data_IF_849278969314
#
_entry.id   IF_849278969314
#
_cell.length_a   1.000
_cell.length_b   1.000
_cell.length_c   1.000
_cell.angle_alpha   90.00
_cell.angle_beta   90.00
_cell.angle_gamma   90.00
#
_symmetry.space_group_name_H-M   'P 1'
#
loop_
_entity.id
_entity.type
_entity.pdbx_description
1 polymer ?
#
# COMPACT_ATOMS: atom_id res chain seq x y z
N UNK A 1 28.27 15.19 8.62
CA UNK A 1 28.24 14.39 7.41
C UNK A 1 27.34 15.39 6.44
N UNK A 2 27.81 15.05 5.26
CA UNK A 2 26.79 15.93 4.17
C UNK A 2 25.31 15.89 4.17
N UNK A 3 24.61 16.89 3.91
CA UNK A 3 23.31 16.44 3.64
C UNK A 3 23.31 15.72 2.10
N UNK A 4 22.83 14.50 2.10
CA UNK A 4 22.46 14.04 0.45
C UNK A 4 21.16 14.91 -0.14
N UNK A 5 21.44 15.05 -1.08
CA UNK A 5 20.32 16.31 -2.31
C UNK A 5 19.94 15.10 -2.48
N UNK A 6 18.11 14.71 -3.19
CA UNK A 6 17.71 14.28 -4.07
C UNK A 6 16.91 14.76 -5.06
N UNK A 7 16.77 14.43 -6.08
CA UNK A 7 16.35 14.92 -7.33
C UNK A 7 14.88 13.87 -7.95
N UNK A 8 13.64 14.35 -7.95
CA UNK A 8 12.98 13.69 -8.79
C UNK A 8 12.83 14.14 -10.16
N UNK A 9 12.80 13.00 -10.87
CA UNK A 9 12.77 13.20 -12.30
C UNK A 9 12.26 11.80 -12.90
N UNK A 10 11.54 12.64 -14.31
CA UNK A 10 10.75 12.09 -14.89
C UNK A 10 11.35 10.47 -15.59
N UNK A 11 10.62 9.37 -15.90
CA UNK A 11 10.83 8.34 -16.34
C UNK A 11 11.86 8.62 -17.56
N UNK A 12 11.04 9.11 -18.58
CA UNK A 12 11.67 9.40 -20.00
C UNK A 12 12.79 10.04 -19.89
N UNK A 13 13.02 11.14 -18.72
CA UNK A 13 14.51 11.56 -18.83
C UNK A 13 15.31 10.59 -18.06
N UNK A 14 15.73 9.70 -17.53
CA UNK A 14 16.31 8.63 -16.69
C UNK A 14 17.59 7.87 -18.15
N UNK A 15 18.11 8.04 -17.95
CA UNK A 15 19.39 6.72 -18.91
C UNK A 15 18.81 5.42 -18.26
N UNK A 16 18.17 4.61 -19.43
CA UNK A 16 17.52 3.23 -19.25
C UNK A 16 18.72 2.59 -18.44
N UNK A 17 19.95 2.48 -18.29
CA UNK A 17 20.45 1.94 -17.35
C UNK A 17 20.05 1.99 -15.90
N UNK A 18 19.76 3.08 -15.43
CA UNK A 18 18.56 3.46 -13.62
C UNK A 18 17.67 2.31 -14.06
N UNK A 19 16.73 2.72 -15.20
CA UNK A 19 15.33 1.89 -15.20
C UNK A 19 15.74 -0.08 -14.86
N UNK A 20 17.00 0.26 -16.07
CA UNK A 20 17.08 -1.60 -15.59
C UNK A 20 17.71 -2.21 -14.33
N UNK A 21 18.44 -0.93 -13.41
CA UNK A 21 18.52 -1.57 -12.47
C UNK A 21 17.79 -1.55 -11.21
N UNK A 22 16.84 -0.93 -11.83
CA UNK A 22 15.43 -1.06 -10.68
C UNK A 22 14.68 -2.06 -10.74
N UNK A 23 14.73 -2.50 -12.24
CA UNK A 23 13.89 -3.72 -12.54
C UNK A 23 14.69 -5.17 -12.20
N UNK A 24 15.94 -5.16 -12.64
CA UNK A 24 16.81 -5.83 -11.87
C UNK A 24 16.98 -6.46 -10.36
N UNK A 25 16.70 -5.24 -9.26
CA UNK A 25 16.80 -5.31 -8.08
C UNK A 25 15.01 -6.06 -8.01
N UNK A 26 13.88 -5.57 -8.59
CA UNK A 26 12.78 -5.87 -8.38
C UNK A 26 12.50 -7.60 -8.54
N UNK A 27 13.11 -7.84 -9.79
CA UNK A 27 13.49 -9.51 -9.71
C UNK A 27 13.71 -10.09 -9.15
N UNK A 28 14.93 -9.57 -8.17
CA UNK A 28 15.31 -10.45 -6.81
C UNK A 28 14.19 -10.34 -5.96
N UNK A 29 13.28 -9.13 -5.59
CA UNK A 29 12.75 -9.13 -4.76
C UNK A 29 11.79 -10.00 -4.58
N UNK A 30 10.83 -9.90 -5.69
CA UNK A 30 10.06 -10.86 -5.77
C UNK A 30 10.45 -12.40 -6.05
N UNK A 31 11.46 -12.64 -6.47
CA UNK A 31 12.47 -14.15 -6.68
C UNK A 31 11.92 -14.58 -7.92
N UNK A 32 11.99 -13.85 -9.35
CA UNK A 32 11.84 -14.10 -10.78
C UNK A 32 13.09 -14.44 -10.96
N UNK A 33 13.91 -14.07 -10.40
CA UNK A 33 15.96 -14.12 -10.20
C UNK A 33 16.44 -14.64 -9.08
N UNK A 34 17.49 -15.52 -9.19
CA UNK A 34 17.59 -16.42 -7.74
C UNK A 34 18.91 -15.53 -7.33
N UNK A 35 19.73 -14.77 -8.89
CA UNK A 35 21.27 -14.05 -8.58
C UNK A 35 21.02 -13.21 -8.92
N UNK A 36 21.97 -12.26 -8.58
CA UNK A 36 22.25 -10.62 -9.37
C UNK A 36 23.17 -10.68 -10.62
N UNK A 37 23.59 -11.99 -10.57
CA UNK A 37 24.28 -12.35 -12.24
C UNK A 37 22.68 -12.33 -13.59
N UNK A 38 22.02 -13.02 -12.80
CA UNK A 38 20.85 -14.08 -13.14
C UNK A 38 20.39 -12.59 -14.09
N UNK A 39 19.51 -11.50 -12.75
CA UNK A 39 18.86 -10.93 -12.80
C UNK A 39 19.50 -9.35 -13.99
N UNK A 40 20.82 -9.16 -13.41
CA UNK A 40 21.77 -8.57 -14.47
C UNK A 40 21.65 -8.93 -16.12
N UNK A 41 22.07 -10.14 -16.21
CA UNK A 41 21.77 -10.63 -17.42
C UNK A 41 20.78 -10.67 -18.16
N UNK A 42 19.27 -10.69 -17.66
CA UNK A 42 18.00 -10.63 -18.00
C UNK A 42 17.68 -9.10 -18.65
N UNK A 43 18.07 -8.29 -17.66
CA UNK A 43 18.19 -6.69 -17.69
C UNK A 43 19.56 -6.13 -19.16
N UNK A 44 20.01 -7.35 -19.42
CA UNK A 44 21.20 -6.95 -20.54
C UNK A 44 22.23 -5.54 -19.62
N UNK A 45 22.55 -5.55 -18.21
CA UNK A 45 23.50 -5.04 -18.11
C UNK A 45 24.47 -6.00 -17.71
N UNK A 46 25.83 -5.02 -16.85
CA UNK A 46 26.56 -5.75 -15.98
C UNK A 46 26.27 -5.85 -14.78
N UNK A 47 27.26 -7.14 -14.02
CA UNK A 47 26.74 -6.73 -12.00
C UNK A 47 27.50 -5.66 -11.42
N UNK A 48 28.42 -5.24 -12.36
CA UNK A 48 29.23 -4.12 -11.71
C UNK A 48 28.07 -3.03 -12.07
N UNK A 49 27.58 -2.76 -13.04
CA UNK A 49 26.28 -1.82 -13.04
C UNK A 49 25.65 -1.87 -12.11
N UNK A 50 24.88 -2.71 -11.72
CA UNK A 50 24.01 -3.21 -10.64
C UNK A 50 24.53 -3.00 -9.28
N UNK A 51 25.98 -2.90 -8.85
CA UNK A 51 26.81 -2.76 -7.99
C UNK A 51 26.86 -1.43 -7.62
N UNK A 52 26.63 -0.52 -8.56
CA UNK A 52 27.11 1.09 -8.67
C UNK A 52 26.05 2.08 -8.48
N UNK A 53 25.12 0.76 -9.15
CA UNK A 53 23.62 1.76 -8.94
C UNK A 53 22.03 1.14 -8.20
N UNK A 54 22.53 0.25 -7.76
CA UNK A 54 21.56 -0.62 -6.73
C UNK A 54 21.23 0.13 -5.58
N UNK A 55 21.89 0.83 -4.71
CA UNK A 55 21.39 2.11 -3.71
C UNK A 55 20.94 3.40 -3.90
N UNK A 56 21.44 4.43 -5.26
CA UNK A 56 21.42 5.25 -5.57
C UNK A 56 19.93 5.24 -6.67
N UNK A 57 19.07 4.26 -7.20
CA UNK A 57 17.99 4.09 -8.06
C UNK A 57 17.24 2.89 -7.78
N UNK A 58 16.11 3.85 -6.97
CA UNK A 58 14.62 2.85 -6.61
C UNK A 58 13.71 3.54 -7.36
N UNK A 59 12.60 2.37 -7.90
CA UNK A 59 11.15 3.42 -7.89
C UNK A 59 11.35 4.45 -7.36
N UNK A 60 10.60 5.12 -7.37
CA UNK A 60 10.16 6.40 -6.44
C UNK A 60 8.56 5.67 -6.59
N UNK A 61 8.00 4.42 -6.02
CA UNK A 61 6.67 4.39 -5.96
C UNK A 61 5.94 5.87 -5.50
N UNK A 62 5.46 6.63 -6.51
CA UNK A 62 4.29 7.91 -6.19
C UNK A 62 3.75 7.29 -4.26
N UNK A 63 3.59 8.48 -3.61
CA UNK A 63 2.83 8.13 -2.38
C UNK A 63 1.22 8.29 -3.54
N UNK A 64 1.13 7.50 -4.27
CA UNK A 64 0.14 7.24 -5.40
C UNK A 64 0.05 5.90 -6.21
N UNK A 65 1.26 4.92 -5.92
CA UNK A 65 0.62 3.78 -5.98
C UNK A 65 -0.52 3.33 -4.85
N UNK A 66 -1.29 3.15 -5.47
CA UNK A 66 -1.91 1.46 -4.76
C UNK A 66 -2.67 2.20 -3.08
N UNK A 67 -2.96 3.21 -2.87
CA UNK A 67 -3.12 3.71 -1.51
C UNK A 67 -4.39 2.73 -0.64
N UNK A 68 -2.56 2.08 -0.03
CA UNK A 68 -3.48 0.84 0.69
C UNK A 68 -3.61 1.87 2.31
N UNK A 69 -4.75 2.26 2.44
CA UNK A 69 -5.23 2.86 3.44
C UNK A 69 -5.72 1.68 5.02
N UNK A 70 -5.05 2.50 6.19
CA UNK A 70 -5.50 2.03 7.52
C UNK A 70 -6.68 2.19 8.22
N UNK A 71 -7.23 2.00 8.40
CA UNK A 71 -9.06 2.54 9.16
C UNK A 71 -8.98 1.74 10.38
N UNK A 72 -9.46 2.92 11.16
CA UNK A 72 -9.81 2.62 12.61
C UNK A 72 -11.32 2.73 12.99
N UNK A 73 -11.89 1.87 13.19
CA UNK A 73 -13.83 1.80 14.03
C UNK A 73 -13.72 1.17 15.12
N UNK A 74 -14.45 1.84 16.07
CA UNK A 74 -14.83 1.40 17.25
C UNK A 74 -16.44 1.28 17.07
N UNK A 75 -16.65 -0.47 17.05
CA UNK A 75 -18.09 -0.52 17.07
C UNK A 75 -18.57 -1.49 18.08
N UNK A 76 -19.94 -1.45 18.32
CA UNK A 76 -20.56 -2.21 19.25
C UNK A 76 -20.85 -3.39 19.08
N UNK A 77 -20.63 -4.23 20.02
CA UNK A 77 -20.55 -5.89 19.93
C UNK A 77 -21.58 -6.39 20.16
N UNK A 78 -22.43 -5.95 18.73
CA UNK A 78 -23.92 -7.01 18.56
C UNK A 78 -23.70 -7.37 17.23
N UNK A 79 -25.04 -8.76 17.37
CA UNK A 79 -24.96 -9.19 15.77
C UNK A 79 -25.26 -8.08 14.72
N UNK A 80 -23.99 -8.83 13.92
CA UNK A 80 -24.13 -7.90 12.67
C UNK A 80 -23.71 -6.30 12.25
N UNK A 81 -23.35 -5.93 12.96
CA UNK A 81 -22.43 -5.00 13.37
C UNK A 81 -21.02 -4.71 12.40
N UNK A 82 -20.15 -5.69 12.47
CA UNK A 82 -18.92 -6.23 12.16
C UNK A 82 -19.35 -6.78 10.22
N UNK A 83 -20.32 -7.31 10.18
CA UNK A 83 -20.78 -7.55 9.04
C UNK A 83 -21.16 -6.31 8.33
N UNK A 84 -21.75 -5.43 8.84
CA UNK A 84 -22.69 -4.19 8.15
C UNK A 84 -21.49 -3.13 7.67
N UNK A 85 -20.40 -3.37 8.41
CA UNK A 85 -19.00 -2.27 8.73
C UNK A 85 -18.50 -2.98 7.20
N UNK A 86 -18.20 -4.01 7.04
CA UNK A 86 -17.12 -5.07 5.84
C UNK A 86 -18.06 -4.64 4.89
N UNK A 87 -19.63 -4.78 4.93
CA UNK A 87 -20.30 -4.74 3.22
C UNK A 87 -20.35 -3.16 2.86
N UNK A 88 -19.55 -2.13 3.91
CA UNK A 88 -19.45 -0.69 3.33
C UNK A 88 -17.71 -0.92 2.25
N UNK A 89 -16.90 -1.56 2.92
CA UNK A 89 -16.07 -1.84 1.83
C UNK A 89 -16.11 -2.58 1.00
N UNK A 90 -16.97 -3.31 0.98
CA UNK A 90 -17.04 -4.43 -0.26
C UNK A 90 -17.74 -3.65 -1.50
N UNK A 91 -18.70 -2.66 -0.85
CA UNK A 91 -19.26 -1.94 -1.83
C UNK A 91 -18.63 -0.60 -2.53
N UNK A 92 -18.04 -0.02 -2.17
CA UNK A 92 -17.26 1.07 -2.26
C UNK A 92 -16.22 0.27 -2.83
N UNK A 93 -15.68 -1.04 -3.40
CA UNK A 93 -15.16 -1.59 -4.41
C UNK A 93 -13.39 -1.64 -3.90
N UNK A 94 -13.10 -0.90 -2.62
CA UNK A 94 -12.04 -1.31 -1.60
C UNK A 94 -11.55 -2.61 -1.38
N UNK A 95 -10.39 -3.29 -1.90
CA UNK A 95 -10.01 -4.24 -1.56
C UNK A 95 -9.21 -4.81 -0.46
N UNK A 96 -10.02 -4.80 0.72
CA UNK A 96 -9.47 -5.51 1.87
C UNK A 96 -8.48 -6.40 1.84
N UNK A 97 -7.13 -6.03 2.72
CA UNK A 97 -5.62 -6.95 2.85
C UNK A 97 -6.25 -7.47 4.17
N UNK A 98 -6.06 -6.90 5.36
CA UNK A 98 -6.73 -7.35 6.48
C UNK A 98 -7.46 -6.62 7.44
N UNK A 99 -7.86 -7.68 8.03
CA UNK A 99 -9.16 -7.24 9.11
C UNK A 99 -8.42 -7.58 10.48
N UNK A 100 -8.44 -6.72 11.67
CA UNK A 100 -8.38 -6.87 12.82
C UNK A 100 -9.57 -6.69 14.04
N UNK A 101 -9.86 -7.41 14.71
CA UNK A 101 -10.93 -7.28 15.90
C UNK A 101 -10.56 -7.18 17.04
N UNK A 102 -10.29 -6.35 17.84
CA UNK A 102 -9.79 -6.65 19.45
C UNK A 102 -11.18 -7.28 20.41
N UNK A 103 -10.28 -7.77 21.09
CA UNK A 103 -11.38 -8.72 22.15
C UNK A 103 -12.30 -7.60 22.77
N UNK A 104 -13.89 -7.79 22.65
CA UNK A 104 -14.50 -6.81 22.87
C UNK A 104 -14.83 -5.89 24.37
N UNK A 105 -14.62 -5.47 25.03
CA UNK A 105 -14.95 -4.98 26.29
C UNK A 105 -15.63 -3.88 26.54
N UNK A 106 -16.39 -4.03 27.45
CA UNK A 106 -17.58 -2.89 27.94
C UNK A 106 -18.60 -2.64 26.45
N UNK A 107 -18.94 -3.82 25.78
CA UNK A 107 -19.99 -4.10 24.64
C UNK A 107 -19.09 -3.46 23.61
N UNK A 108 -17.77 -3.19 23.36
CA UNK A 108 -17.38 -2.38 22.18
C UNK A 108 -16.30 -3.40 21.55
N UNK A 109 -15.79 -3.21 20.26
CA UNK A 109 -14.10 -3.77 20.00
C UNK A 109 -13.80 -2.77 18.74
N UNK A 110 -12.50 -2.29 18.94
CA UNK A 110 -11.90 -1.99 17.84
C UNK A 110 -12.02 -2.48 16.82
N UNK A 111 -11.65 -2.72 15.97
CA UNK A 111 -11.53 -3.04 14.13
C UNK A 111 -10.41 -2.17 13.69
N UNK A 112 -9.66 -2.70 13.17
CA UNK A 112 -8.69 -1.87 12.44
C UNK A 112 -8.74 -2.96 10.77
N UNK A 113 -8.78 -2.25 9.47
CA UNK A 113 -9.20 -2.29 8.33
C UNK A 113 -7.45 -1.55 7.55
N UNK A 114 -6.90 -2.78 6.68
CA UNK A 114 -6.18 -1.91 6.06
C UNK A 114 -6.88 -1.93 4.60
N UNK A 115 -6.66 -1.61 3.70
CA UNK A 115 -7.46 -1.77 2.27
C UNK A 115 -6.64 -0.82 1.12
N UNK A 116 -6.56 -1.49 0.18
CA UNK A 116 -5.96 -1.32 -1.39
C UNK A 116 -7.54 -0.14 -1.98
N UNK A 117 -7.12 0.99 -2.09
CA UNK A 117 -8.24 1.95 -2.48
C UNK A 117 -8.22 2.55 -3.61
N UNK A 118 -7.36 1.68 -4.55
CA UNK A 118 -6.80 2.20 -5.99
C UNK A 118 -7.80 2.04 -7.14
N UNK A 119 -9.40 1.20 -7.13
CA UNK A 119 -9.86 0.44 -8.44
C UNK A 119 -11.42 1.34 -7.31
N UNK A 120 -11.65 2.12 -6.27
CA UNK A 120 -12.83 2.49 -5.45
C UNK A 120 -13.77 3.17 -6.83
N UNK A 121 -14.80 2.60 -7.50
CA UNK A 121 -15.42 3.49 -8.12
C UNK A 121 -16.25 4.92 -7.20
N UNK A 122 -16.37 5.07 -6.10
CA UNK A 122 -16.93 5.76 -5.31
C UNK A 122 -16.08 6.08 -4.70
N UNK A 123 -16.15 7.95 -4.54
CA UNK A 123 -14.81 8.75 -3.80
C UNK A 123 -14.67 8.40 -2.29
N UNK A 124 -13.55 8.31 -1.72
CA UNK A 124 -12.86 8.08 -0.72
C UNK A 124 -14.20 8.42 1.14
N UNK A 125 -14.43 9.86 0.54
CA UNK A 125 -15.04 11.00 0.93
C UNK A 125 -16.46 10.29 1.90
N UNK A 126 -17.02 9.68 0.52
CA UNK A 126 -18.69 9.29 0.62
C UNK A 126 -18.53 7.86 0.96
N UNK A 127 -17.54 6.94 1.09
CA UNK A 127 -17.26 6.00 1.93
C UNK A 127 -17.16 6.31 3.73
N UNK A 128 -16.12 7.29 3.88
CA UNK A 128 -15.98 7.48 4.83
C UNK A 128 -17.48 8.10 5.66
N UNK A 129 -17.73 9.01 5.48
CA UNK A 129 -19.58 9.41 5.28
C UNK A 129 -20.32 8.22 5.23
N UNK A 130 -20.19 7.20 4.88
CA UNK A 130 -21.56 6.01 4.60
C UNK A 130 -20.77 5.39 6.14
N UNK A 131 -19.29 4.85 6.60
CA UNK A 131 -18.92 3.78 7.32
C UNK A 131 -19.26 5.07 8.84
N UNK A 132 -19.50 6.44 8.60
CA UNK A 132 -19.04 6.84 9.92
C UNK A 132 -21.13 7.09 10.52
N UNK A 133 -21.70 6.90 9.68
CA UNK A 133 -23.12 7.06 9.49
C UNK A 133 -23.80 5.53 10.14
N UNK A 134 -22.64 4.50 9.79
CA UNK A 134 -23.28 3.02 9.85
C UNK A 134 -23.63 2.64 11.57
N UNK A 135 -24.81 2.08 10.84
CA UNK A 135 -25.40 1.52 12.57
C UNK A 135 -24.25 0.82 13.43
N UNK A 136 -24.07 1.21 14.42
CA UNK A 136 -23.34 0.13 15.34
C UNK A 136 -21.29 0.66 15.78
N UNK A 137 -21.41 1.70 14.92
CA UNK A 137 -20.15 2.67 14.50
C UNK A 137 -19.75 3.79 15.58
N UNK A 138 -19.23 3.69 16.40
CA UNK A 138 -19.00 4.95 17.03
C UNK A 138 -18.01 5.72 17.35
N UNK A 139 -17.21 5.36 16.30
CA UNK A 139 -15.69 6.14 16.00
C UNK A 139 -15.34 5.62 14.82
N UNK A 140 -14.91 6.41 13.96
CA UNK A 140 -13.90 6.33 12.74
C UNK A 140 -12.99 6.86 12.22
N UNK A 141 -11.45 6.30 12.33
CA UNK A 141 -10.83 7.09 11.65
C UNK A 141 -9.80 6.56 10.39
N UNK A 142 -8.85 7.50 9.86
CA UNK A 142 -7.78 7.04 8.86
C UNK A 142 -6.64 7.52 9.68
N UNK A 143 -5.82 5.95 10.24
CA UNK A 143 -4.80 5.85 10.80
C UNK A 143 -3.26 6.20 9.92
N UNK A 144 -3.55 5.80 8.52
CA UNK A 144 -2.11 5.99 8.00
C UNK A 144 -2.14 6.03 6.53
N UNK A 145 -2.06 6.08 5.76
CA UNK A 145 -2.17 6.40 3.93
C UNK A 145 -1.13 7.33 3.45
#
# INVERSE_FOLDING_TARGET
MSKKKYYIVSEDALPDIFIKVAEAKRMLQVGEAQTVGEAARRMNISRSAFYKYKDAVQPFQDMKAGRIITFYALLKDNPGVLSNYLSIFANSGANILTINQTIPTNGCAGVTISAETSDMKEGLDEMMAGISAAFGVLKFEVLAG
#
